data_IF_648963823217
#
_entry.id   IF_648963823217
#
_cell.length_a   1.000
_cell.length_b   1.000
_cell.length_c   1.000
_cell.angle_alpha   90.00
_cell.angle_beta   90.00
_cell.angle_gamma   90.00
#
_symmetry.space_group_name_H-M   'P 1'
#
loop_
_entity.id
_entity.type
_entity.pdbx_description
1 polymer ?
#
# COMPACT_ATOMS: atom_id res chain seq x y z
N UNK A 1 61.75 14.72 -54.20
CA UNK A 1 62.49 15.92 -54.77
C UNK A 1 62.02 17.07 -53.75
N UNK A 2 63.05 17.19 -52.50
CA UNK A 2 63.92 18.33 -52.62
C UNK A 2 63.60 20.15 -52.83
N UNK A 3 63.80 20.65 -51.94
CA UNK A 3 63.92 22.36 -51.30
C UNK A 3 63.10 23.27 -51.86
N UNK A 4 62.75 24.50 -51.19
CA UNK A 4 63.67 24.87 -50.08
C UNK A 4 62.39 26.36 -49.71
N UNK A 5 62.37 26.38 -48.41
CA UNK A 5 62.60 27.62 -47.71
C UNK A 5 62.69 28.65 -48.20
N UNK A 6 61.66 29.97 -47.62
CA UNK A 6 62.09 31.26 -47.88
C UNK A 6 61.60 32.15 -46.58
N UNK A 7 62.10 32.24 -45.56
CA UNK A 7 62.05 33.67 -44.67
C UNK A 7 61.09 34.61 -45.01
N UNK A 8 60.20 35.25 -44.15
CA UNK A 8 60.22 36.48 -44.16
C UNK A 8 59.35 36.83 -42.75
N UNK A 9 60.38 37.36 -41.89
CA UNK A 9 59.76 38.37 -40.66
C UNK A 9 58.82 39.37 -40.51
N UNK A 10 57.80 38.89 -39.43
CA UNK A 10 56.90 40.31 -39.28
C UNK A 10 56.09 40.37 -37.83
N UNK A 11 56.70 40.75 -36.85
CA UNK A 11 56.14 41.46 -35.48
C UNK A 11 55.00 40.34 -35.42
N UNK A 12 55.17 39.72 -33.41
CA UNK A 12 54.19 39.68 -32.47
C UNK A 12 53.72 41.25 -32.33
N UNK A 13 52.09 40.33 -32.06
CA UNK A 13 51.01 40.75 -31.79
C UNK A 13 50.32 40.00 -30.97
N UNK A 14 50.35 40.04 -29.21
CA UNK A 14 49.92 38.94 -28.52
C UNK A 14 48.42 40.00 -28.22
N UNK A 15 47.07 38.94 -28.69
CA UNK A 15 45.80 39.25 -28.07
C UNK A 15 45.43 37.97 -27.56
N UNK A 16 45.61 38.21 -26.15
CA UNK A 16 44.60 37.34 -25.46
C UNK A 16 42.62 37.09 -25.72
N UNK A 17 42.28 36.44 -26.42
CA UNK A 17 40.85 36.22 -26.42
C UNK A 17 40.08 35.31 -25.23
N UNK A 18 39.80 36.08 -24.39
CA UNK A 18 38.98 35.55 -22.94
C UNK A 18 37.38 35.22 -23.81
N UNK A 19 37.22 33.49 -24.32
CA UNK A 19 36.12 33.48 -24.45
C UNK A 19 34.82 33.50 -23.21
N UNK A 20 34.27 34.59 -23.57
CA UNK A 20 33.12 34.66 -22.82
C UNK A 20 31.85 33.56 -23.07
N UNK A 21 31.57 32.41 -22.81
CA UNK A 21 30.86 31.48 -23.27
C UNK A 21 29.56 31.47 -22.64
N UNK A 22 28.49 31.74 -22.64
CA UNK A 22 27.51 32.04 -21.94
C UNK A 22 26.61 30.83 -22.32
N UNK A 23 26.83 29.52 -21.73
CA UNK A 23 26.07 28.63 -21.75
C UNK A 23 25.01 29.03 -20.54
N UNK A 24 23.72 29.09 -20.79
CA UNK A 24 22.66 28.99 -19.51
C UNK A 24 22.09 27.44 -19.66
N UNK A 25 22.49 27.16 -18.54
CA UNK A 25 22.51 25.64 -17.15
C UNK A 25 20.99 25.74 -17.33
N UNK A 26 20.32 24.79 -18.28
CA UNK A 26 18.97 24.30 -17.87
C UNK A 26 18.47 24.13 -16.25
N UNK A 27 17.46 24.83 -16.10
CA UNK A 27 16.93 24.61 -14.30
C UNK A 27 16.00 23.34 -14.26
N UNK A 28 17.11 22.43 -14.11
CA UNK A 28 16.26 21.28 -13.42
C UNK A 28 15.44 21.48 -12.09
N UNK A 29 13.54 22.01 -12.01
CA UNK A 29 13.26 22.38 -11.07
C UNK A 29 13.14 21.83 -10.30
N UNK A 30 14.25 21.46 -9.07
CA UNK A 30 14.23 20.83 -8.07
C UNK A 30 13.90 21.44 -7.06
N UNK A 31 12.18 22.18 -6.65
CA UNK A 31 12.34 22.54 -5.36
C UNK A 31 12.66 22.12 -4.34
N UNK A 32 13.47 22.59 -3.60
CA UNK A 32 14.33 22.09 -2.22
C UNK A 32 12.86 22.08 -1.42
N UNK A 33 13.14 20.56 -0.52
CA UNK A 33 12.12 19.92 0.09
C UNK A 33 11.75 20.95 1.09
N UNK A 34 10.77 21.07 1.67
CA UNK A 34 9.52 21.42 2.49
C UNK A 34 10.69 22.05 3.82
N UNK A 35 10.91 22.72 4.02
CA UNK A 35 11.98 23.15 5.58
C UNK A 35 12.69 22.44 5.79
N UNK A 36 14.72 22.41 6.04
CA UNK A 36 15.24 21.77 6.66
C UNK A 36 15.10 21.78 7.87
N UNK A 37 14.78 19.96 8.89
CA UNK A 37 14.29 19.26 9.97
C UNK A 37 14.81 20.24 10.52
N UNK A 38 14.08 20.73 11.86
CA UNK A 38 14.49 21.30 13.02
C UNK A 38 14.47 19.80 14.07
N UNK A 39 15.67 20.36 14.77
CA UNK A 39 16.05 19.28 15.78
C UNK A 39 17.13 18.00 15.69
N UNK A 40 17.74 17.66 16.62
CA UNK A 40 18.51 16.85 16.38
C UNK A 40 17.76 15.12 15.74
N UNK A 41 16.43 14.60 15.69
CA UNK A 41 16.15 13.70 15.30
C UNK A 41 16.49 12.30 15.90
N UNK A 42 15.87 11.43 15.50
CA UNK A 42 16.27 10.05 15.83
C UNK A 42 17.08 8.92 15.46
N UNK A 43 18.42 8.96 15.31
CA UNK A 43 19.33 7.79 14.46
C UNK A 43 18.65 6.71 14.28
N UNK A 44 18.67 5.89 13.35
CA UNK A 44 18.36 4.41 13.07
C UNK A 44 18.37 4.03 14.16
N UNK A 45 18.62 2.37 14.39
CA UNK A 45 18.31 1.72 14.90
C UNK A 45 17.91 0.52 14.05
N UNK A 46 19.25 -0.70 14.12
CA UNK A 46 19.18 -2.02 13.24
C UNK A 46 18.46 -2.77 14.79
N UNK A 47 18.06 -3.91 13.78
CA UNK A 47 17.06 -5.08 14.85
C UNK A 47 15.97 -5.46 13.59
N UNK A 48 15.81 -6.94 13.91
CA UNK A 48 15.20 -7.87 13.03
C UNK A 48 14.00 -7.86 13.33
N UNK A 49 13.42 -7.11 13.92
CA UNK A 49 12.07 -7.01 14.17
C UNK A 49 11.41 -6.04 14.03
N UNK A 50 10.03 -5.57 13.08
CA UNK A 50 9.67 -4.13 12.38
C UNK A 50 8.58 -4.46 13.24
N UNK A 51 7.97 -3.19 13.27
CA UNK A 51 6.96 -3.05 14.16
C UNK A 51 6.11 -1.88 13.65
N UNK A 52 4.78 -1.86 12.89
CA UNK A 52 4.08 -0.19 12.54
C UNK A 52 3.58 0.55 13.78
N UNK A 53 4.07 1.85 13.23
CA UNK A 53 3.90 2.81 14.04
C UNK A 53 1.81 3.18 13.74
N UNK A 54 1.33 3.12 15.47
CA UNK A 54 -0.18 3.89 14.50
C UNK A 54 -0.29 4.90 14.19
N UNK A 55 -1.20 5.37 13.01
CA UNK A 55 -1.51 6.55 12.49
C UNK A 55 -2.84 7.10 13.14
N UNK A 56 -2.31 7.57 14.32
CA UNK A 56 -3.28 8.29 15.34
C UNK A 56 -3.69 9.45 14.85
N UNK A 57 -3.84 10.30 14.15
CA UNK A 57 -4.42 11.34 13.35
C UNK A 57 -4.95 11.16 11.94
N UNK A 58 -5.18 9.55 11.27
CA UNK A 58 -5.74 8.76 10.13
C UNK A 58 -4.92 9.78 9.08
N UNK A 59 -3.75 9.95 8.94
CA UNK A 59 -3.35 10.06 7.71
C UNK A 59 -3.70 9.37 6.39
N UNK A 60 -3.60 7.73 6.07
CA UNK A 60 -3.55 6.88 5.43
C UNK A 60 -6.04 7.13 5.57
N UNK A 61 -6.17 6.69 4.20
CA UNK A 61 -7.89 6.73 4.16
C UNK A 61 -7.93 4.87 4.71
N UNK A 62 -9.23 4.56 5.00
CA UNK A 62 -9.48 3.00 5.51
C UNK A 62 -9.75 2.22 4.12
N UNK A 63 -8.41 1.36 3.96
CA UNK A 63 -8.78 0.15 3.18
C UNK A 63 -8.86 -0.88 3.77
N UNK A 64 -10.34 -0.97 4.44
CA UNK A 64 -10.51 -2.38 5.05
C UNK A 64 -10.53 -3.35 4.17
N UNK A 65 -10.40 -4.59 4.17
CA UNK A 65 -10.88 -5.47 2.97
C UNK A 65 -12.56 -5.83 3.35
N UNK A 66 -12.89 -5.95 2.14
CA UNK A 66 -14.57 -5.82 2.07
C UNK A 66 -14.98 -6.95 1.23
N UNK A 67 -16.03 -7.85 1.16
CA UNK A 67 -15.75 -8.44 0.11
C UNK A 67 -17.34 -7.89 -1.22
N UNK A 68 -16.85 -8.20 -2.06
CA UNK A 68 -17.47 -6.80 -3.17
C UNK A 68 -18.50 -8.01 -4.15
N UNK A 69 -19.72 -7.84 -4.15
CA UNK A 69 -20.50 -9.12 -5.11
C UNK A 69 -21.34 -8.64 -6.36
N UNK A 70 -21.23 -9.18 -7.52
CA UNK A 70 -22.43 -8.80 -8.39
C UNK A 70 -23.68 -8.24 -7.73
N UNK A 71 -24.05 -7.43 -7.41
CA UNK A 71 -25.64 -7.49 -7.10
C UNK A 71 -27.16 -8.53 -7.72
N UNK A 72 -26.50 -9.22 -8.84
CA UNK A 72 -27.48 -10.43 -9.32
C UNK A 72 -27.06 -11.84 -8.19
N UNK A 73 -25.72 -11.73 -8.29
CA UNK A 73 -25.43 -13.47 -7.55
C UNK A 73 -25.68 -13.35 -6.33
N UNK A 74 -25.70 -12.28 -5.52
CA UNK A 74 -26.03 -11.62 -4.27
C UNK A 74 -27.33 -12.13 -3.22
N UNK A 75 -26.83 -12.91 -2.37
CA UNK A 75 -28.18 -13.10 -1.45
C UNK A 75 -27.41 -13.38 -0.15
N UNK A 76 -28.51 -12.96 1.18
CA UNK A 76 -28.29 -13.05 2.26
C UNK A 76 -27.66 -14.27 3.17
N UNK A 77 -27.30 -15.06 2.52
CA UNK A 77 -26.84 -16.38 2.63
C UNK A 77 -25.28 -16.63 2.39
N UNK A 78 -25.22 -15.89 1.00
CA UNK A 78 -23.41 -15.73 0.38
C UNK A 78 -23.09 -14.19 0.58
N UNK A 79 -23.57 -13.23 1.61
CA UNK A 79 -23.58 -12.04 2.36
C UNK A 79 -22.61 -12.59 3.91
N UNK A 80 -24.36 -13.27 4.40
CA UNK A 80 -23.12 -13.83 5.78
C UNK A 80 -22.28 -15.19 5.97
N UNK A 81 -22.05 -15.42 5.07
CA UNK A 81 -20.67 -16.57 4.56
C UNK A 81 -19.32 -15.60 4.52
N UNK A 82 -19.80 -14.99 3.70
CA UNK A 82 -18.24 -13.85 3.19
C UNK A 82 -18.21 -13.10 4.83
N UNK A 83 -19.39 -12.42 5.36
CA UNK A 83 -19.25 -11.43 6.76
C UNK A 83 -18.46 -12.82 7.30
N UNK A 84 -18.74 -13.52 7.83
CA UNK A 84 -18.28 -14.96 8.78
C UNK A 84 -16.16 -14.66 8.29
N UNK A 85 -16.07 -14.45 7.26
CA UNK A 85 -14.27 -14.39 6.87
C UNK A 85 -14.20 -12.94 7.44
N UNK A 86 -15.02 -12.08 7.45
CA UNK A 86 -14.64 -10.16 7.63
C UNK A 86 -14.27 -10.39 9.39
N UNK A 87 -15.52 -11.11 10.17
CA UNK A 87 -15.62 -10.80 11.22
C UNK A 87 -13.98 -11.93 12.05
N UNK A 88 -13.73 -12.79 11.24
CA UNK A 88 -12.65 -13.38 11.78
C UNK A 88 -11.06 -12.50 11.51
N UNK A 89 -11.22 -11.49 10.54
CA UNK A 89 -10.19 -10.87 9.97
C UNK A 89 -9.81 -9.80 10.13
N UNK A 90 -8.75 -9.55 11.19
CA UNK A 90 -8.28 -8.25 11.67
C UNK A 90 -7.42 -8.41 11.36
N UNK A 91 -5.99 -6.89 11.23
CA UNK A 91 -4.68 -6.77 10.87
C UNK A 91 -3.57 -7.56 10.92
N UNK A 92 -3.57 -7.92 12.76
CA UNK A 92 -2.53 -9.05 12.87
C UNK A 92 -2.78 -10.37 11.79
N UNK A 93 -3.77 -10.83 11.86
CA UNK A 93 -3.97 -12.12 11.37
C UNK A 93 -3.90 -12.70 10.20
N UNK A 94 -4.08 -10.87 9.44
CA UNK A 94 -4.21 -10.42 7.75
C UNK A 94 -2.87 -10.80 7.60
N UNK A 95 -1.87 -9.72 8.29
CA UNK A 95 -0.25 -9.87 8.58
C UNK A 95 0.26 -11.54 8.63
N UNK A 96 -0.34 -12.28 9.67
CA UNK A 96 0.22 -13.66 9.59
C UNK A 96 -0.37 -14.70 8.33
N UNK A 97 -1.42 -14.35 7.53
CA UNK A 97 -1.67 -14.90 6.73
C UNK A 97 -1.03 -14.87 5.14
N UNK A 98 -0.10 -13.60 5.35
CA UNK A 98 0.68 -13.39 4.08
C UNK A 98 2.03 -13.43 4.65
N UNK A 99 2.07 -13.58 5.85
CA UNK A 99 3.53 -14.38 6.32
C UNK A 99 3.59 -15.89 5.64
N UNK A 100 2.36 -16.73 5.94
CA UNK A 100 2.64 -17.67 5.45
C UNK A 100 2.82 -18.30 3.84
N UNK A 101 1.97 -17.59 3.52
CA UNK A 101 2.61 -17.36 1.75
C UNK A 101 3.91 -16.55 1.20
N UNK A 102 3.99 -15.58 1.46
CA UNK A 102 5.25 -14.59 1.31
C UNK A 102 6.43 -14.82 1.83
N UNK A 103 6.15 -15.69 2.80
CA UNK A 103 7.75 -15.96 3.91
C UNK A 103 7.83 -17.46 3.90
N UNK A 104 6.73 -18.05 4.17
CA UNK A 104 6.81 -19.26 4.21
C UNK A 104 6.64 -20.55 3.76
N UNK A 105 6.15 -19.79 2.36
CA UNK A 105 6.38 -20.74 0.67
C UNK A 105 4.76 -21.50 1.24
N UNK A 106 3.86 -21.18 1.54
CA UNK A 106 2.74 -22.02 1.41
C UNK A 106 2.09 -21.61 0.34
N UNK A 107 1.14 -22.22 -0.16
CA UNK A 107 0.05 -22.17 -1.15
C UNK A 107 -1.22 -21.07 -0.68
N UNK A 108 -1.79 -20.42 -1.51
CA UNK A 108 -3.01 -19.60 -0.76
C UNK A 108 -3.92 -20.59 -0.25
N UNK A 109 -4.66 -21.54 -0.68
CA UNK A 109 -4.90 -22.53 -0.72
C UNK A 109 -5.06 -22.81 0.92
N UNK A 110 -3.73 -23.58 1.02
CA UNK A 110 -3.04 -24.22 2.22
C UNK A 110 -3.58 -23.02 3.56
N UNK A 111 -2.52 -22.24 3.35
CA UNK A 111 -2.61 -20.80 4.12
C UNK A 111 -3.74 -20.52 4.62
N UNK A 112 -4.98 -20.34 3.48
CA UNK A 112 -6.62 -19.80 3.84
C UNK A 112 -7.48 -21.35 4.90
N UNK A 113 -7.27 -22.58 4.37
CA UNK A 113 -7.51 -23.41 5.01
C UNK A 113 -7.62 -23.83 6.62
N UNK A 114 -5.80 -23.71 6.73
CA UNK A 114 -5.40 -23.39 7.96
C UNK A 114 -6.17 -22.36 8.84
N UNK A 115 -6.36 -21.18 8.19
CA UNK A 115 -6.59 -19.68 8.85
C UNK A 115 -8.13 -20.34 9.34
N UNK A 116 -9.15 -21.20 8.45
CA UNK A 116 -10.64 -20.72 8.79
C UNK A 116 -10.85 -22.04 9.49
N UNK A 117 -9.73 -23.12 9.79
CA UNK A 117 -9.75 -24.09 10.85
C UNK A 117 -9.63 -23.55 12.29
N UNK A 118 -8.40 -22.99 11.92
CA UNK A 118 -7.78 -21.87 13.46
C UNK A 118 -8.91 -21.32 14.11
N UNK A 119 -9.88 -20.69 12.72
CA UNK A 119 -10.28 -19.74 13.36
C UNK A 119 -11.76 -19.69 13.52
N UNK A 120 -12.36 -21.03 13.06
CA UNK A 120 -13.45 -21.72 12.73
C UNK A 120 -14.51 -20.86 12.27
N UNK A 121 -14.09 -20.48 10.79
CA UNK A 121 -14.57 -19.54 9.95
C UNK A 121 -16.08 -20.41 9.53
N UNK A 122 -16.00 -21.48 9.19
CA UNK A 122 -17.24 -22.42 8.75
C UNK A 122 -18.14 -22.80 9.70
N UNK A 123 -17.89 -22.38 10.75
CA UNK A 123 -18.92 -23.07 12.63
C UNK A 123 -19.83 -22.30 12.01
N UNK A 124 -21.32 -22.63 12.11
CA UNK A 124 -22.53 -22.21 12.06
C UNK A 124 -22.84 -21.40 10.93
N UNK A 125 -22.18 -21.57 9.90
CA UNK A 125 -22.91 -20.72 8.31
C UNK A 125 -24.32 -21.78 8.06
N UNK A 126 -25.02 -20.45 7.69
CA UNK A 126 -26.29 -21.22 6.95
C UNK A 126 -25.55 -21.70 5.54
N UNK A 127 -26.85 -22.44 5.28
CA UNK A 127 -26.74 -23.25 3.75
C UNK A 127 -27.68 -22.60 2.92
N UNK A 128 -27.41 -21.73 1.78
CA UNK A 128 -28.07 -21.37 0.93
C UNK A 128 -28.53 -22.36 -0.25
N UNK A 129 -29.09 -22.12 -1.09
CA UNK A 129 -29.51 -22.60 -2.25
C UNK A 129 -28.81 -23.47 -2.93
N UNK A 130 -27.62 -23.15 -2.71
CA UNK A 130 -26.67 -23.62 -3.93
C UNK A 130 -26.44 -23.28 -4.51
N UNK A 131 -25.71 -23.66 -6.22
CA UNK A 131 -25.25 -23.09 -7.51
C UNK A 131 -23.50 -23.21 -7.19
N UNK A 132 -23.68 -22.69 -8.55
CA UNK A 132 -22.42 -22.23 -9.36
C UNK A 132 -21.76 -20.77 -9.23
N UNK A 133 -20.47 -20.40 -8.23
CA UNK A 133 -20.01 -19.28 -8.31
C UNK A 133 -19.12 -19.21 -8.10
N UNK A 134 -18.01 -18.04 -8.60
CA UNK A 134 -16.94 -17.73 -9.57
C UNK A 134 -16.53 -16.47 -8.68
N UNK A 135 -15.33 -17.25 -7.47
CA UNK A 135 -14.73 -15.69 -7.23
C UNK A 135 -13.76 -15.65 -7.81
N UNK A 136 -13.43 -13.86 -7.87
CA UNK A 136 -12.28 -13.31 -8.57
C UNK A 136 -11.24 -12.90 -7.56
N UNK A 137 -10.09 -13.03 -8.23
CA UNK A 137 -8.49 -12.55 -7.30
C UNK A 137 -7.70 -11.57 -8.17
N UNK A 138 -7.11 -10.40 -7.38
CA UNK A 138 -6.24 -9.90 -8.47
C UNK A 138 -5.14 -10.67 -8.22
N UNK A 139 -4.20 -9.97 -9.29
CA UNK A 139 -2.76 -10.70 -9.08
C UNK A 139 -1.90 -10.48 -8.13
N UNK A 140 -2.16 -10.53 -7.08
CA UNK A 140 -1.00 -10.70 -5.88
C UNK A 140 -1.55 -11.20 -4.42
N UNK A 141 -0.12 -11.88 -3.65
CA UNK A 141 -0.78 -12.87 -2.97
C UNK A 141 -1.83 -12.73 -1.90
N UNK A 142 -1.87 -11.48 -1.26
CA UNK A 142 -3.10 -11.74 -0.76
C UNK A 142 -4.13 -11.78 -1.34
N UNK A 143 -4.56 -10.94 -2.00
CA UNK A 143 -6.01 -10.81 -2.94
C UNK A 143 -6.00 -12.61 -3.17
N UNK A 144 -5.63 -13.32 -3.59
CA UNK A 144 -5.45 -14.80 -4.03
C UNK A 144 -5.64 -15.68 -2.76
N UNK A 145 -5.23 -15.17 -1.63
CA UNK A 145 -5.53 -15.94 0.04
C UNK A 145 -7.03 -15.21 0.21
N UNK A 146 -7.24 -14.12 0.35
CA UNK A 146 -8.49 -13.99 0.63
C UNK A 146 -9.69 -14.64 -0.60
N UNK A 147 -9.42 -14.43 -2.00
CA UNK A 147 -10.19 -15.55 -2.67
C UNK A 147 -10.78 -16.94 -1.89
N UNK A 148 -9.53 -17.54 -1.69
CA UNK A 148 -9.35 -18.78 -1.32
C UNK A 148 -10.43 -18.41 -0.05
N UNK A 149 -10.07 -18.23 1.10
CA UNK A 149 -11.09 -17.78 2.46
C UNK A 149 -12.38 -17.64 1.50
N UNK A 150 -13.04 -16.82 0.80
CA UNK A 150 -14.13 -16.82 0.64
C UNK A 150 -14.79 -18.01 -0.11
N UNK A 151 -13.80 -18.38 -0.78
CA UNK A 151 -14.12 -20.06 -1.78
C UNK A 151 -14.42 -20.80 -0.30
N UNK A 152 -13.83 -20.93 0.13
CA UNK A 152 -14.04 -21.98 1.32
C UNK A 152 -15.10 -21.80 2.19
N UNK A 153 -15.48 -20.81 2.25
CA UNK A 153 -16.61 -19.91 3.11
C UNK A 153 -17.90 -20.45 2.19
N UNK A 154 -17.90 -20.14 1.45
CA UNK A 154 -19.18 -20.28 0.18
C UNK A 154 -19.12 -21.62 0.21
N UNK A 155 -18.28 -22.57 -0.26
CA UNK A 155 -18.42 -24.08 -0.09
C UNK A 155 -19.27 -24.14 1.21
N UNK A 156 -18.58 -24.43 2.34
CA UNK A 156 -19.59 -24.21 3.50
C UNK A 156 -20.94 -24.35 3.49
N UNK A 157 -21.18 -22.71 3.06
CA UNK A 157 -22.46 -22.65 2.31
C UNK A 157 -23.28 -23.20 1.50
N UNK A 158 -23.29 -24.10 0.90
CA UNK A 158 -23.80 -25.01 0.21
C UNK A 158 -23.49 -24.67 -1.35
N UNK A 159 -22.51 -24.00 -2.05
CA UNK A 159 -22.12 -23.54 -3.28
C UNK A 159 -21.02 -24.40 -3.96
N UNK A 160 -20.89 -24.54 -5.27
CA UNK A 160 -19.99 -25.20 -6.04
C UNK A 160 -19.29 -23.51 -6.36
N UNK A 161 -18.23 -23.68 -5.67
CA UNK A 161 -17.01 -22.57 -6.05
C UNK A 161 -15.83 -22.54 -6.79
N UNK A 162 -15.59 -21.73 -7.76
CA UNK A 162 -14.16 -21.82 -8.49
C UNK A 162 -13.58 -20.59 -8.03
N UNK A 163 -12.56 -20.68 -7.33
CA UNK A 163 -11.40 -19.23 -7.23
C UNK A 163 -10.93 -19.14 -8.52
N UNK A 164 -10.63 -18.01 -9.25
CA UNK A 164 -9.38 -17.32 -10.52
C UNK A 164 -8.69 -16.44 -10.47
N UNK A 165 -7.74 -15.93 -10.46
CA UNK A 165 -6.72 -14.82 -10.43
C UNK A 165 -6.99 -14.51 -11.91
N UNK A 166 -7.67 -13.16 -11.74
CA UNK A 166 -7.83 -12.72 -13.09
C UNK A 166 -6.88 -11.17 -13.75
N UNK A 167 -6.73 -10.95 -12.52
CA UNK A 167 -5.38 -9.95 -13.25
C UNK A 167 -5.34 -8.68 -12.40
N UNK A 168 -5.53 -6.95 -12.82
CA UNK A 168 -5.71 -6.14 -12.49
C UNK A 168 -6.75 -5.87 -12.34
N UNK A 169 -7.42 -4.53 -11.29
CA UNK A 169 -8.69 -4.09 -10.78
C UNK A 169 -9.16 -3.69 -12.08
N UNK A 170 -8.85 -2.77 -12.94
CA UNK A 170 -9.28 -2.43 -14.99
C UNK A 170 -10.19 -3.40 -15.60
N UNK A 171 -9.39 -5.20 -15.08
CA UNK A 171 -9.53 -6.25 -15.73
C UNK A 171 -11.12 -6.78 -15.07
N UNK A 172 -10.61 -7.23 -14.13
CA UNK A 172 -11.51 -7.76 -12.63
C UNK A 172 -12.70 -7.04 -12.23
N UNK A 173 -13.16 -5.62 -12.19
CA UNK A 173 -14.02 -5.33 -12.12
C UNK A 173 -15.01 -4.82 -12.88
N UNK A 174 -15.07 -4.31 -14.04
CA UNK A 174 -15.71 -5.00 -15.19
C UNK A 174 -16.23 -5.98 -15.25
N UNK A 175 -15.67 -6.86 -15.18
CA UNK A 175 -16.39 -8.70 -14.91
C UNK A 175 -17.09 -8.95 -13.73
N UNK A 176 -16.26 -8.61 -13.00
CA UNK A 176 -17.67 -8.40 -11.54
C UNK A 176 -18.73 -7.39 -11.88
N UNK A 177 -18.84 -6.47 -12.75
CA UNK A 177 -20.06 -5.35 -12.60
C UNK A 177 -20.88 -6.40 -13.90
N UNK A 178 -20.62 -6.98 -14.68
CA UNK A 178 -21.01 -7.53 -15.86
C UNK A 178 -21.73 -9.11 -15.53
N UNK A 179 -20.77 -9.69 -14.42
CA UNK A 179 -21.13 -11.02 -13.36
C UNK A 179 -20.66 -11.64 -14.40
N UNK A 180 -19.24 -11.75 -15.03
CA UNK A 180 -18.53 -13.14 -15.58
C UNK A 180 -18.03 -13.34 -14.10
N UNK A 181 -17.74 -12.76 -13.65
CA UNK A 181 -17.31 -13.12 -12.15
C UNK A 181 -18.31 -12.97 -11.39
N UNK A 182 -18.31 -13.67 -9.69
CA UNK A 182 -19.78 -13.11 -8.48
C UNK A 182 -18.99 -12.38 -7.65
N UNK A 183 -17.81 -12.66 -7.18
CA UNK A 183 -17.37 -12.12 -5.59
C UNK A 183 -15.71 -11.79 -5.99
N UNK A 184 -15.26 -10.63 -5.88
CA UNK A 184 -13.96 -10.31 -5.49
C UNK A 184 -13.41 -10.03 -3.73
N UNK A 185 -12.57 -9.78 -2.69
CA UNK A 185 -12.35 -9.67 -1.92
C UNK A 185 -11.28 -7.60 -2.90
N UNK A 186 -12.26 -7.36 -1.55
CA UNK A 186 -12.06 -5.59 -2.26
C UNK A 186 -11.19 -5.08 -1.15
N UNK A 187 -10.89 -3.75 -1.45
CA UNK A 187 -10.14 -3.11 -0.99
C UNK A 187 -10.78 -1.05 -0.66
N UNK A 188 -11.55 -1.10 0.40
CA UNK A 188 -13.29 -0.14 0.71
C UNK A 188 -12.45 1.18 0.09
N UNK A 189 -11.52 2.11 0.84
CA UNK A 189 -10.92 2.85 -0.01
C UNK A 189 -10.54 3.29 -1.21
N UNK A 190 -9.48 2.31 -1.97
CA UNK A 190 -9.16 2.20 -3.61
C UNK A 190 -10.64 1.71 -3.97
N UNK A 191 -11.09 0.90 -3.73
CA UNK A 191 -12.54 0.27 -4.98
C UNK A 191 -13.22 2.18 -4.56
N UNK A 192 -13.58 2.26 -3.76
CA UNK A 192 -14.37 3.92 -4.08
C UNK A 192 -13.80 5.16 -4.45
N UNK A 193 -12.39 5.09 -5.18
CA UNK A 193 -12.14 6.26 -5.41
C UNK A 193 -12.02 5.72 -7.02
N UNK A 194 -11.69 4.32 -7.48
CA UNK A 194 -11.93 3.57 -8.67
C UNK A 194 -13.11 3.41 -9.37
N UNK A 195 -13.98 3.56 -8.76
CA UNK A 195 -15.41 3.43 -9.09
C UNK A 195 -16.22 4.89 -9.25
N UNK A 196 -15.52 5.74 -8.54
CA UNK A 196 -15.88 7.08 -8.84
C UNK A 196 -15.61 7.79 -10.02
N UNK A 197 -13.99 7.10 -9.78
CA UNK A 197 -13.06 7.73 -11.21
C UNK A 197 -13.99 7.32 -12.25
N UNK A 198 -14.37 5.77 -12.44
CA UNK A 198 -15.12 5.18 -13.55
C UNK A 198 -16.30 5.85 -13.80
N UNK A 199 -17.33 6.34 -12.73
CA UNK A 199 -18.26 7.01 -13.12
C UNK A 199 -18.34 8.01 -13.39
N UNK A 200 -17.78 9.32 -11.90
CA UNK A 200 -17.98 10.35 -12.50
C UNK A 200 -16.91 11.24 -12.89
N UNK A 201 -15.93 10.20 -13.99
CA UNK A 201 -14.60 10.89 -14.55
C UNK A 201 -13.11 11.49 -14.00
N UNK A 202 -13.00 11.74 -14.77
CA UNK A 202 -11.35 12.29 -14.44
C UNK A 202 -10.90 13.59 -13.11
N UNK A 203 -12.29 14.32 -12.82
CA UNK A 203 -12.50 15.44 -12.03
C UNK A 203 -12.92 14.86 -11.17
N UNK A 204 -13.43 13.29 -10.48
CA UNK A 204 -14.24 13.06 -9.50
C UNK A 204 -13.34 13.50 -8.12
N UNK A 205 -14.29 13.44 -6.72
CA UNK A 205 -13.41 13.95 -5.95
C UNK A 205 -13.13 12.68 -5.15
N UNK A 206 -12.45 12.12 -4.50
CA UNK A 206 -11.77 11.01 -4.18
C UNK A 206 -13.11 11.48 -2.75
N UNK A 207 -13.76 9.89 -2.92
CA UNK A 207 -15.06 9.31 -2.25
C UNK A 207 -14.65 8.90 -0.86
N UNK A 208 -12.94 8.25 -0.65
CA UNK A 208 -12.89 7.69 0.57
C UNK A 208 -12.50 8.26 1.73
N UNK A 209 -12.45 7.97 2.92
CA UNK A 209 -12.54 8.73 4.02
C UNK A 209 -11.13 8.10 4.89
N UNK A 210 -10.77 8.78 6.18
CA UNK A 210 -10.54 7.91 7.02
C UNK A 210 -10.90 7.41 8.32
N UNK A 211 -12.45 8.17 7.94
CA UNK A 211 -13.97 7.36 8.57
C UNK A 211 -14.25 6.08 7.82
N UNK A 212 -13.81 4.94 8.31
CA UNK A 212 -14.62 3.74 7.61
C UNK A 212 -16.35 3.46 7.28
N UNK A 213 -16.68 4.26 8.19
CA UNK A 213 -18.41 4.57 8.12
C UNK A 213 -18.76 5.36 6.68
N UNK A 214 -17.99 6.63 6.49
CA UNK A 214 -18.03 7.01 5.52
C UNK A 214 -17.55 6.80 4.34
N UNK A 215 -16.33 5.79 4.13
CA UNK A 215 -16.04 5.06 2.98
C UNK A 215 -16.78 4.19 2.84
N UNK A 216 -17.61 3.34 3.21
CA UNK A 216 -18.43 2.00 2.74
C UNK A 216 -19.82 2.62 2.28
N UNK A 217 -20.06 3.99 3.28
CA UNK A 217 -21.25 4.49 2.54
C UNK A 217 -21.18 5.03 1.73
N UNK A 218 -20.05 5.79 0.57
CA UNK A 218 -19.69 6.41 -0.65
C UNK A 218 -19.70 5.19 -1.27
N UNK A 219 -18.70 4.33 -0.62
CA UNK A 219 -18.53 3.08 -1.56
C UNK A 219 -20.29 2.14 -2.27
N UNK A 220 -20.98 1.90 -0.90
CA UNK A 220 -22.29 1.61 -1.13
C UNK A 220 -22.72 2.18 -2.66
N UNK A 221 -22.70 3.34 -2.16
CA UNK A 221 -23.72 4.51 -3.61
C UNK A 221 -23.40 4.37 -4.68
N UNK A 222 -21.58 4.61 -4.95
CA UNK A 222 -20.94 4.02 -5.74
C UNK A 222 -21.59 2.47 -6.60
N UNK A 223 -21.37 1.65 -5.59
CA UNK A 223 -21.60 -0.17 -5.93
C UNK A 223 -23.10 0.00 -6.36
N UNK A 224 -23.99 0.53 -6.26
CA UNK A 224 -25.24 0.64 -6.38
C UNK A 224 -25.88 1.28 -7.67
N UNK A 225 -24.81 1.85 -8.09
CA UNK A 225 -24.24 2.32 -9.69
C UNK A 225 -23.94 1.63 -10.47
N UNK A 226 -22.35 0.84 -10.36
CA UNK A 226 -22.02 -0.20 -10.94
C UNK A 226 -22.61 -1.66 -10.61
N UNK A 227 -23.87 -2.03 -9.88
CA UNK A 227 -24.23 -3.00 -9.87
C UNK A 227 -23.64 -3.76 -8.85
N UNK A 228 -22.87 -3.40 -8.08
CA UNK A 228 -22.71 -4.36 -7.20
C UNK A 228 -22.99 -3.96 -5.68
N UNK A 229 -22.85 -4.85 -4.57
CA UNK A 229 -23.02 -5.16 -3.34
C UNK A 229 -22.33 -5.56 -2.53
N UNK A 230 -21.47 -4.70 -1.35
CA UNK A 230 -20.87 -5.02 -0.27
C UNK A 230 -21.27 -5.72 0.77
N UNK A 231 -20.39 -6.85 1.23
CA UNK A 231 -20.32 -7.49 2.74
C UNK A 231 -20.20 -6.73 3.51
N UNK A 232 -19.86 -6.94 4.81
CA UNK A 232 -19.27 -6.66 5.92
C UNK A 232 -18.18 -6.02 5.98
N UNK A 233 -17.21 -4.95 6.41
CA UNK A 233 -15.71 -4.71 6.03
C UNK A 233 -15.25 -5.71 7.40
N UNK A 234 -14.06 -6.04 7.20
CA UNK A 234 -13.12 -6.69 8.04
C UNK A 234 -12.66 -5.64 8.67
N UNK A 235 -12.17 -5.85 10.41
CA UNK A 235 -11.27 -4.99 10.75
C UNK A 235 -9.97 -4.60 10.25
N UNK A 236 -9.43 -5.65 9.32
CA UNK A 236 -8.23 -5.94 8.43
C UNK A 236 -7.82 -5.00 7.89
N UNK A 237 -7.27 -4.09 7.46
CA UNK A 237 -6.20 -3.11 6.72
C UNK A 237 -5.07 -3.43 5.54
N UNK A 238 -5.39 -2.92 4.81
CA UNK A 238 -4.05 -3.06 3.91
C UNK A 238 -3.55 -1.89 3.44
N UNK A 239 -3.40 -0.94 3.74
CA UNK A 239 -3.01 0.62 3.68
C UNK A 239 -1.66 0.62 3.44
N UNK A 240 -1.08 1.50 3.33
CA UNK A 240 0.41 2.40 3.37
C UNK A 240 0.13 2.58 4.95
N UNK A 241 1.86 2.29 5.45
CA UNK A 241 1.64 2.49 6.57
C UNK A 241 3.20 2.79 6.98
N UNK A 242 3.69 2.87 8.24
CA UNK A 242 4.46 3.23 8.44
C UNK A 242 5.50 2.39 9.60
N UNK A 243 6.74 1.45 9.42
CA UNK A 243 7.42 1.02 10.27
C UNK A 243 8.68 1.59 10.86
N UNK A 244 8.95 0.97 11.98
CA UNK A 244 10.38 1.03 12.40
C UNK A 244 11.33 -0.30 13.14
N UNK A 245 12.10 -0.76 13.26
CA UNK A 245 12.68 -1.37 14.36
C UNK A 245 11.68 -1.35 15.78
N UNK A 246 11.83 -2.59 16.50
CA UNK A 246 11.37 -2.63 17.47
C UNK A 246 12.39 -2.21 18.44
N UNK A 247 13.53 -2.35 18.43
CA UNK A 247 14.68 -1.74 18.93
C UNK A 247 14.66 -0.28 18.93
N UNK A 248 14.50 0.36 17.66
CA UNK A 248 13.88 1.82 17.54
C UNK A 248 12.66 2.04 18.36
N UNK A 249 11.65 1.80 18.22
CA UNK A 249 10.16 2.13 19.06
C UNK A 249 10.46 2.08 20.35
N UNK A 250 11.50 0.93 21.11
CA UNK A 250 11.39 1.02 22.30
C UNK A 250 12.22 2.04 22.94
N UNK A 251 13.84 1.86 22.15
CA UNK A 251 14.33 3.20 22.77
C UNK A 251 14.36 4.51 22.48
N UNK A 252 13.31 4.70 21.93
CA UNK A 252 12.88 6.06 21.74
C UNK A 252 11.32 6.46 22.29
N UNK A 253 11.00 5.02 22.82
CA UNK A 253 9.34 5.19 23.24
C UNK A 253 8.14 5.41 22.24
N UNK A 254 8.25 4.87 21.13
CA UNK A 254 7.41 5.10 19.69
C UNK A 254 6.38 4.32 19.51
N UNK A 255 5.28 4.83 19.94
CA UNK A 255 3.84 3.66 19.55
C UNK A 255 2.78 4.34 18.51
N UNK A 256 2.86 5.59 18.21
CA UNK A 256 2.52 6.80 17.07
C UNK A 256 2.97 7.00 16.30
N UNK A 257 2.55 7.55 14.60
CA UNK A 257 3.12 8.69 14.46
C UNK A 257 3.07 9.91 14.80
N UNK A 258 2.44 10.12 16.25
CA UNK A 258 2.00 11.53 16.42
C UNK A 258 3.33 11.46 17.52
N UNK A 259 4.13 10.07 18.08
CA UNK A 259 5.08 10.04 18.93
C UNK A 259 6.31 10.09 18.27
N UNK A 260 6.42 9.67 17.05
CA UNK A 260 7.60 9.87 16.19
C UNK A 260 7.97 11.13 15.59
N UNK A 261 6.64 12.12 15.16
CA UNK A 261 6.82 13.15 15.08
C UNK A 261 7.01 14.27 16.13
N UNK A 262 6.67 13.93 17.49
CA UNK A 262 7.14 15.13 18.34
C UNK A 262 9.06 14.80 18.84
N UNK A 263 9.05 13.11 19.10
CA UNK A 263 10.33 12.90 19.31
C UNK A 263 11.30 12.47 18.48
N UNK A 264 11.13 12.14 17.69
CA UNK A 264 12.13 11.81 15.98
C UNK A 264 11.98 12.68 15.19
N UNK A 265 11.76 13.87 14.61
CA UNK A 265 11.49 15.03 13.76
C UNK A 265 12.99 16.20 14.13
N UNK A 266 14.13 15.56 12.91
CA UNK A 266 14.71 16.34 12.89
C UNK A 266 16.46 15.49 12.27
N UNK A 267 17.30 16.40 11.99
CA UNK A 267 18.24 16.06 11.29
C UNK A 267 19.08 14.27 10.53
N UNK A 268 18.75 13.76 12.28
CA UNK A 268 19.53 12.46 12.35
C UNK A 268 18.45 11.42 12.04
N UNK A 269 16.73 11.55 11.48
CA UNK A 269 16.10 10.83 11.28
C UNK A 269 15.93 10.67 9.66
N UNK A 270 15.86 9.64 9.02
CA UNK A 270 15.72 8.85 7.89
C UNK A 270 14.35 8.09 7.03
N UNK A 271 13.88 8.94 6.45
CA UNK A 271 12.86 8.38 6.09
C UNK A 271 12.98 7.70 4.59
N UNK A 272 12.68 5.85 4.39
CA UNK A 272 12.67 5.09 3.50
C UNK A 272 11.25 5.22 2.85
N UNK A 273 11.86 5.42 1.14
CA UNK A 273 10.34 4.82 0.80
C UNK A 273 10.49 4.99 -0.68
N UNK A 274 9.23 4.99 -1.71
CA UNK A 274 9.44 5.18 -3.28
C UNK A 274 10.00 6.73 -3.39
N UNK A 275 10.45 6.52 -4.72
CA UNK A 275 11.00 7.69 -4.89
C UNK A 275 10.41 8.99 -5.38
N UNK A 276 8.65 8.47 -5.64
CA UNK A 276 8.15 9.58 -5.20
C UNK A 276 7.03 10.25 -3.72
N UNK A 277 7.44 9.68 -2.77
CA UNK A 277 7.02 9.83 -1.34
C UNK A 277 7.20 11.23 -1.27
N UNK A 278 8.58 11.76 -1.39
CA UNK A 278 8.29 13.02 -1.04
C UNK A 278 7.20 14.17 -1.41
N UNK A 279 7.00 13.60 -2.51
CA UNK A 279 6.09 14.89 -3.11
C UNK A 279 4.09 13.80 -2.86
N UNK A 280 4.37 13.19 -2.25
CA UNK A 280 2.75 12.33 -2.10
C UNK A 280 2.33 12.56 -0.86
N UNK A 281 0.76 13.08 -0.58
CA UNK A 281 -0.13 13.42 0.19
C UNK A 281 -0.32 12.47 1.21
N UNK A 282 0.06 11.03 0.70
CA UNK A 282 -0.28 10.21 2.12
C UNK A 282 1.46 9.14 2.22
N UNK A 283 2.30 10.25 1.72
CA UNK A 283 4.05 9.63 2.35
C UNK A 283 4.38 10.68 3.21
N UNK A 284 5.59 10.94 2.73
CA UNK A 284 6.40 12.05 3.05
C UNK A 284 5.34 13.39 3.28
N UNK A 285 4.71 14.16 2.21
CA UNK A 285 4.25 15.15 2.23
C UNK A 285 2.99 15.12 3.16
N UNK A 286 2.12 14.49 3.78
CA UNK A 286 1.05 13.81 4.58
C UNK A 286 2.16 13.88 5.72
N UNK A 287 3.02 13.06 6.33
CA UNK A 287 3.45 13.26 7.21
C UNK A 287 3.86 14.39 7.47
N UNK A 288 4.48 15.72 6.78
CA UNK A 288 4.66 17.02 7.30
C UNK A 288 3.36 17.65 7.49
N UNK A 289 2.26 17.33 6.55
CA UNK A 289 1.27 18.50 6.63
C UNK A 289 0.48 18.06 8.01
N UNK A 290 0.06 16.37 8.21
CA UNK A 290 -0.92 16.28 9.59
C UNK A 290 -0.01 16.41 10.82
N UNK A 291 1.51 15.56 10.68
CA UNK A 291 1.95 15.29 12.01
C UNK A 291 3.05 16.38 12.21
N UNK A 292 3.49 17.29 11.35
CA UNK A 292 4.54 18.22 11.88
C UNK A 292 6.22 17.31 11.75
N UNK A 293 6.17 16.40 10.99
CA UNK A 293 6.80 15.46 11.27
C UNK A 293 8.37 16.01 9.82
N UNK A 294 9.19 16.24 9.94
CA UNK A 294 10.30 16.45 9.24
C UNK A 294 11.49 15.52 9.23
N UNK A 295 11.31 14.28 8.40
CA UNK A 295 12.78 13.59 8.25
C UNK A 295 14.11 14.44 7.89
N UNK A 296 15.38 14.16 8.42
CA UNK A 296 16.24 15.24 8.35
C UNK A 296 16.94 14.61 6.90
N UNK A 297 16.63 13.19 6.70
CA UNK A 297 17.25 12.64 4.53
C UNK A 297 16.28 12.06 4.58
N UNK A 298 16.00 11.65 3.08
CA UNK A 298 15.20 10.91 2.40
C UNK A 298 16.05 9.72 1.60
N UNK A 299 15.78 8.23 1.83
CA UNK A 299 15.95 7.17 1.30
C UNK A 299 15.24 6.93 0.10
N UNK A 300 15.78 6.77 -1.42
CA UNK A 300 14.88 6.36 -2.35
C UNK A 300 14.77 4.61 -2.13
N UNK A 301 14.02 3.77 -1.83
CA UNK A 301 13.94 2.92 -1.68
C UNK A 301 12.20 1.95 -2.41
N UNK A 302 12.40 0.56 -2.47
CA UNK A 302 11.21 -0.03 -3.14
C UNK A 302 10.04 0.23 -2.12
N UNK A 303 8.76 0.34 -2.77
CA UNK A 303 7.51 0.74 -1.76
C UNK A 303 7.06 -0.83 -0.67
N UNK A 304 7.98 -0.56 0.30
CA UNK A 304 7.51 -1.56 1.29
C UNK A 304 8.22 -2.70 1.43
N UNK A 305 9.13 -3.05 0.12
CA UNK A 305 9.42 -4.28 0.04
C UNK A 305 10.98 -4.65 0.34
N UNK A 306 11.49 -5.63 -0.03
CA UNK A 306 12.64 -6.05 0.50
C UNK A 306 14.03 -4.87 0.98
N UNK A 307 13.93 -3.89 -0.14
CA UNK A 307 15.38 -3.01 0.30
C UNK A 307 15.12 -2.24 1.22
N UNK A 308 13.64 -1.63 1.67
CA UNK A 308 12.92 -0.97 2.75
C UNK A 308 13.17 -1.40 3.89
N UNK A 309 12.74 -3.03 3.72
CA UNK A 309 12.78 -4.30 4.86
C UNK A 309 14.42 -4.31 5.13
N UNK A 310 15.15 -4.19 4.44
CA UNK A 310 16.26 -4.52 4.88
C UNK A 310 17.38 -3.22 5.31
N UNK A 311 16.90 -1.86 4.59
CA UNK A 311 17.04 -0.72 5.45
C UNK A 311 16.50 -0.21 6.59
N UNK A 312 15.81 -0.78 7.34
CA UNK A 312 15.28 -0.90 8.29
C UNK A 312 16.27 -1.51 9.05
N UNK A 313 16.06 -3.19 8.84
CA UNK A 313 16.78 -4.03 9.46
C UNK A 313 18.78 -4.30 9.49
N UNK A 314 18.90 -3.19 8.85
CA UNK A 314 20.12 -3.00 8.72
C UNK A 314 20.74 -1.55 9.80
N UNK A 315 19.56 -0.58 9.86
CA UNK A 315 19.57 0.98 10.55
C UNK A 315 19.82 1.68 9.43
N UNK A 316 19.81 1.58 8.10
CA UNK A 316 20.24 2.45 7.33
C UNK A 316 19.22 3.59 6.83
N UNK A 317 17.90 3.21 7.26
CA UNK A 317 16.74 4.31 7.61
C UNK A 317 16.01 4.41 8.81
N UNK A 318 15.01 5.01 9.95
CA UNK A 318 15.06 5.22 10.90
C UNK A 318 13.49 4.45 11.26
N UNK A 319 12.94 4.93 9.82
CA UNK A 319 11.61 4.91 9.37
C UNK A 319 10.93 4.49 7.84
N UNK A 320 10.31 3.34 7.53
CA UNK A 320 10.06 2.84 6.41
C UNK A 320 8.35 3.13 6.00
N UNK A 321 8.02 3.23 4.76
CA UNK A 321 7.18 3.50 3.95
C UNK A 321 6.69 1.52 3.63
N UNK A 322 5.43 0.82 4.45
CA UNK A 322 5.39 -0.58 3.89
C UNK A 322 3.73 -0.34 3.95
N UNK A 323 3.37 -1.71 3.62
CA UNK A 323 1.54 -2.30 3.70
C UNK A 323 1.58 -2.51 5.28
N UNK A 324 0.24 -2.31 5.49
CA UNK A 324 -0.02 -2.45 6.83
C UNK A 324 -0.18 -3.66 7.15
N UNK A 325 -0.68 -4.90 6.00
CA UNK A 325 -1.14 -6.05 5.93
C UNK A 325 0.69 -6.99 5.93
N UNK A 326 1.56 -6.10 5.31
CA UNK A 326 2.98 -6.94 4.60
C UNK A 326 2.98 -8.25 5.71
N UNK A 327 3.35 -9.52 5.53
CA UNK A 327 3.65 -10.48 5.95
C UNK A 327 5.36 -10.67 6.62
N UNK A 328 6.19 -9.22 6.52
CA UNK A 328 7.50 -9.72 6.99
C UNK A 328 7.29 -8.78 8.88
N UNK A 329 5.92 -8.24 8.75
CA UNK A 329 5.78 -7.86 10.31
C UNK A 329 5.09 -8.47 10.68
N UNK A 330 4.69 -9.88 10.90
CA UNK A 330 4.36 -10.83 11.97
C UNK A 330 5.75 -10.63 12.65
N UNK A 331 4.91 -11.02 13.79
CA UNK A 331 6.05 -10.72 15.31
C UNK A 331 6.32 -12.39 15.67
N UNK A 332 7.80 -12.36 15.16
CA UNK A 332 8.38 -13.86 15.76
C UNK A 332 8.61 -14.15 17.33
#
# INVERSE_FOLDING_TARGET
MRRNLLLTAGTFLTAAVILAGCGESGSSGTSAPPSAASGSGCAPVAGDKLVVLTDDKALQNTDNVVPAINTKASSPEILAALDKVSAALDTEKLIELNKAVDVDRKSAKDAAQEFVTANSVTTGITKGKGGDLTVGAADFSESKTLGELYGIALTAAGYTVKVQTIGNRELYEPALAKGDIDIVPEYAATLATFLSGKIDGANAKDPSSTDLTTTMTNLKALGDKAGLTFGTPSAAQDQNAFAVTEAFATKYALTTLSDLAAKCSGAATVLGGPAECPQRPKCQQGLVDTYGFQAGKFSSLDSGGPLTKTGLKQGTISVGLVFSSDGALAAG
#
